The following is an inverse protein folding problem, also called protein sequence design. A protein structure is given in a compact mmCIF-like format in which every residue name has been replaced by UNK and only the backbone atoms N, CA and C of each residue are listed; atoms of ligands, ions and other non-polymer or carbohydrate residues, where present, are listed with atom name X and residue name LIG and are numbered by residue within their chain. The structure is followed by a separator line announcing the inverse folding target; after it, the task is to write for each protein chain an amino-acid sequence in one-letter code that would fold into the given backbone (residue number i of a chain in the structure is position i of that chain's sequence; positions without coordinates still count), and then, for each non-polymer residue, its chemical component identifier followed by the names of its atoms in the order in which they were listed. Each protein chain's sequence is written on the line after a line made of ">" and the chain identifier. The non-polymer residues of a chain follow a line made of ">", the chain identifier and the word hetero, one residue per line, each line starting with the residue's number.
data_IF_454200347236
#
_entry.id   IF_454200347236
#
_cell.length_a   1.000
_cell.length_b   1.000
_cell.length_c   1.000
_cell.angle_alpha   90.00
_cell.angle_beta   90.00
_cell.angle_gamma   90.00
#
_symmetry.space_group_name_H-M   'P 1'
#
loop_
_entity.id
_entity.type
_entity.pdbx_description
1 polymer ?
#
# COMPACT_ATOMS: atom_id res chain seq x y z
N UNK A 1 -31.37 -3.13 18.85
CA UNK A 1 -29.90 -3.61 19.92
C UNK A 1 -28.86 -3.88 18.22
N UNK A 2 -27.79 -3.41 18.76
CA UNK A 2 -26.41 -3.80 17.74
C UNK A 2 -26.69 -5.13 17.05
N UNK A 3 -25.95 -5.08 16.13
CA UNK A 3 -25.73 -7.01 15.20
C UNK A 3 -24.28 -7.25 15.80
N UNK A 4 -24.50 -8.58 16.31
CA UNK A 4 -23.60 -9.11 16.74
C UNK A 4 -22.11 -8.98 16.39
N UNK A 5 -22.35 -9.11 15.02
CA UNK A 5 -21.41 -8.57 14.21
C UNK A 5 -20.41 -7.74 14.84
N UNK A 6 -21.21 -6.63 14.82
CA UNK A 6 -20.79 -5.09 15.12
C UNK A 6 -20.09 -4.89 16.59
N UNK A 7 -20.95 -5.97 17.50
CA UNK A 7 -20.31 -6.06 18.84
C UNK A 7 -19.31 -6.90 19.18
N UNK A 8 -18.42 -7.36 17.94
CA UNK A 8 -17.76 -8.10 18.32
C UNK A 8 -16.61 -7.47 17.59
N UNK A 9 -16.73 -6.69 16.60
CA UNK A 9 -15.73 -5.85 15.86
C UNK A 9 -15.42 -4.69 17.01
N UNK A 10 -16.50 -3.76 18.01
CA UNK A 10 -16.05 -2.93 19.26
C UNK A 10 -15.26 -3.87 20.28
N UNK A 11 -15.89 -5.25 20.54
CA UNK A 11 -14.95 -5.64 21.48
C UNK A 11 -13.59 -5.98 20.85
N UNK A 12 -13.25 -6.53 19.65
CA UNK A 12 -11.97 -6.77 19.29
C UNK A 12 -11.39 -5.12 19.47
N UNK A 13 -11.82 -4.32 18.91
CA UNK A 13 -10.98 -2.73 18.78
C UNK A 13 -10.40 -2.70 20.33
N UNK A 14 -11.48 -2.76 21.25
CA UNK A 14 -11.27 -2.18 22.89
C UNK A 14 -10.34 -3.13 23.22
N UNK A 15 -10.29 -4.37 23.33
CA UNK A 15 -9.13 -5.50 23.44
C UNK A 15 -7.77 -4.97 22.80
N UNK A 16 -7.33 -4.56 21.76
CA UNK A 16 -6.68 -4.23 21.04
C UNK A 16 -6.06 -3.18 21.46
N UNK A 17 -6.85 -1.80 21.68
CA UNK A 17 -6.68 -0.87 22.65
C UNK A 17 -6.02 -1.10 23.84
N UNK A 18 -6.45 -2.01 24.65
CA UNK A 18 -5.86 -2.01 26.55
C UNK A 18 -4.72 -2.80 26.07
N UNK A 19 -4.48 -3.30 25.50
CA UNK A 19 -3.39 -4.35 24.99
C UNK A 19 -2.26 -3.53 24.88
N UNK A 20 -2.40 -2.57 23.34
CA UNK A 20 -1.20 -1.77 23.13
C UNK A 20 -0.73 -0.76 24.08
N UNK A 21 -1.91 -0.30 24.79
CA UNK A 21 -1.47 0.60 26.24
C UNK A 21 -0.78 0.14 26.90
N UNK A 22 -1.18 -1.02 27.40
CA UNK A 22 -0.27 -1.97 28.39
C UNK A 22 0.94 -2.65 27.72
N UNK A 23 1.62 -2.55 26.77
CA UNK A 23 2.61 -2.97 26.05
C UNK A 23 3.52 -1.26 25.79
N UNK A 24 2.88 -0.56 25.51
CA UNK A 24 3.53 1.16 25.35
C UNK A 24 3.87 1.02 27.14
N UNK A 25 3.22 1.17 27.95
CA UNK A 25 3.79 1.37 29.43
C UNK A 25 4.99 0.32 29.87
N UNK A 26 4.79 -0.96 29.07
CA UNK A 26 5.74 -1.60 29.89
C UNK A 26 6.63 -0.69 29.30
N UNK A 27 7.02 -0.75 27.72
CA UNK A 27 8.46 -0.31 27.10
C UNK A 27 8.74 0.57 27.49
N UNK A 28 7.71 1.64 27.83
CA UNK A 28 8.40 3.12 27.77
C UNK A 28 8.78 3.68 26.45
N UNK A 29 8.61 3.96 25.20
CA UNK A 29 9.17 4.38 24.48
C UNK A 29 9.13 5.67 24.28
N UNK A 30 10.15 6.43 23.49
CA UNK A 30 10.26 7.97 23.47
C UNK A 30 9.07 8.21 22.44
N UNK A 31 9.43 7.34 20.98
CA UNK A 31 9.02 7.50 20.13
C UNK A 31 7.67 6.17 19.47
N UNK A 32 6.63 6.65 18.92
CA UNK A 32 5.42 5.35 18.41
C UNK A 32 5.65 5.70 17.09
N UNK A 33 5.52 4.77 16.14
CA UNK A 33 5.51 5.39 14.39
C UNK A 33 4.41 4.56 13.91
N UNK A 34 3.22 4.73 13.54
CA UNK A 34 2.10 4.49 12.99
C UNK A 34 2.38 4.16 11.88
N UNK A 35 2.34 2.36 11.17
CA UNK A 35 2.09 2.44 10.05
C UNK A 35 0.43 1.96 9.05
N UNK A 36 0.09 1.28 10.32
CA UNK A 36 -0.75 0.90 10.33
C UNK A 36 -2.62 1.34 9.82
N UNK A 37 -3.69 0.42 10.01
CA UNK A 37 -4.85 1.12 9.48
C UNK A 37 -5.63 1.20 10.86
N UNK A 38 -5.60 -0.27 11.65
CA UNK A 38 -6.69 -0.18 13.13
C UNK A 38 -6.10 0.79 13.62
N UNK A 39 -4.85 0.27 14.39
CA UNK A 39 -4.98 1.57 15.36
C UNK A 39 -4.56 3.44 15.23
N UNK A 40 -4.33 3.86 13.90
CA UNK A 40 -3.80 5.22 13.70
C UNK A 40 -5.23 5.88 14.59
N UNK A 41 -6.35 5.67 14.66
CA UNK A 41 -7.45 6.38 15.06
C UNK A 41 -8.00 6.56 16.67
N UNK A 42 -7.07 5.54 17.40
CA UNK A 42 -6.97 5.29 19.25
C UNK A 42 -5.48 6.15 19.53
N UNK A 43 -4.53 5.49 18.91
CA UNK A 43 -2.88 4.96 19.07
C UNK A 43 -2.39 6.82 19.81
N UNK A 44 -2.69 8.22 19.43
CA UNK A 44 -2.68 9.39 19.89
C UNK A 44 -3.58 9.81 20.99
N UNK A 45 -4.66 8.52 21.46
CA UNK A 45 -5.31 9.58 22.60
C UNK A 45 -4.88 8.39 23.88
N UNK A 46 -3.51 7.57 23.16
CA UNK A 46 -3.61 6.71 25.02
C UNK A 46 -2.49 7.33 25.75
N UNK A 47 -3.15 7.29 26.76
CA UNK A 47 -2.30 8.07 27.82
C UNK A 47 -1.32 7.08 28.10
N UNK A 48 -0.14 7.49 27.50
CA UNK A 48 0.96 6.66 28.04
C UNK A 48 1.83 7.36 29.11
N UNK A 49 2.61 6.35 29.93
CA UNK A 49 3.32 7.32 31.47
C UNK A 49 4.57 7.89 30.59
N UNK A 50 5.36 7.63 29.50
CA UNK A 50 7.03 8.45 28.64
C UNK A 50 6.56 9.17 28.17
N UNK A 51 4.85 9.54 27.73
CA UNK A 51 4.28 11.01 27.03
C UNK A 51 4.96 10.43 25.82
N UNK A 52 4.99 9.92 24.65
CA UNK A 52 5.96 9.12 23.49
C UNK A 52 5.58 10.41 22.52
N UNK A 53 6.74 10.86 21.61
CA UNK A 53 6.22 11.68 20.51
C UNK A 53 5.32 10.23 19.39
N UNK A 54 4.42 10.49 18.43
CA UNK A 54 3.51 10.11 18.15
C UNK A 54 3.63 10.70 16.45
N UNK A 55 4.42 9.09 15.44
CA UNK A 55 4.34 9.67 14.16
C UNK A 55 3.35 8.89 13.43
N UNK A 56 2.95 9.77 12.71
CA UNK A 56 1.98 8.56 11.35
C UNK A 56 3.08 8.71 10.42
N UNK A 57 3.06 7.27 9.53
CA UNK A 57 3.49 7.21 8.76
C UNK A 57 2.21 6.58 7.72
N UNK A 58 2.42 7.43 6.23
CA UNK A 58 1.42 7.36 5.46
C UNK A 58 1.81 6.80 3.85
N UNK A 59 1.88 5.37 3.62
CA UNK A 59 2.37 4.57 2.44
C UNK A 59 1.54 4.60 1.53
N UNK A 60 0.31 4.99 1.53
CA UNK A 60 -0.77 5.31 0.78
C UNK A 60 -1.44 6.38 0.35
N UNK A 61 -2.14 6.27 -0.80
CA UNK A 61 -2.67 7.59 -1.52
C UNK A 61 -3.41 8.13 -0.18
N UNK A 62 -3.67 9.59 -0.81
CA UNK A 62 -5.03 10.26 0.42
C UNK A 62 -6.28 9.43 0.00
N UNK A 63 -6.06 9.17 -1.44
CA UNK A 63 -7.90 8.95 -1.64
C UNK A 63 -8.01 7.40 -1.92
N UNK A 64 -6.78 6.81 -1.26
CA UNK A 64 -6.90 5.14 -1.35
C UNK A 64 -8.67 4.34 -1.13
N UNK A 65 -9.15 5.14 -0.33
CA UNK A 65 -10.25 4.26 -0.02
C UNK A 65 -11.42 4.59 -0.89
N UNK A 66 -11.33 5.86 -1.38
CA UNK A 66 -12.57 6.43 -2.55
C UNK A 66 -12.30 5.57 -3.77
N UNK A 67 -10.96 5.63 -4.26
CA UNK A 67 -10.92 5.20 -5.62
C UNK A 67 -10.75 3.80 -5.45
N UNK A 68 -10.47 2.63 -5.03
CA UNK A 68 -11.10 1.48 -4.22
C UNK A 68 -12.66 1.16 -4.10
N UNK A 69 -13.58 2.36 -3.46
CA UNK A 69 -14.65 1.74 -3.90
C UNK A 69 -15.88 1.44 -4.44
N UNK A 70 -16.18 0.17 -4.18
CA UNK A 70 -17.01 -0.24 -5.53
C UNK A 70 -18.63 0.02 -5.92
N UNK A 71 -18.97 0.88 -4.95
CA UNK A 71 -20.14 1.80 -4.70
C UNK A 71 -20.36 3.05 -4.66
N UNK A 72 -21.40 3.44 -4.70
CA UNK A 72 -21.73 4.86 -4.62
C UNK A 72 -21.83 5.26 -2.92
N UNK A 73 -22.00 4.27 -2.44
CA UNK A 73 -22.29 4.22 -0.92
C UNK A 73 -21.08 3.96 0.03
N UNK A 74 -20.67 3.01 -0.82
CA UNK A 74 -18.87 3.41 -0.18
C UNK A 74 -17.71 4.00 -0.07
N UNK A 75 -18.26 5.00 -1.49
CA UNK A 75 -17.58 6.35 -2.02
C UNK A 75 -18.05 7.12 -0.85
N UNK A 76 -19.17 7.46 -0.70
CA UNK A 76 -19.62 8.23 0.40
C UNK A 76 -18.94 7.66 1.99
N UNK A 77 -18.76 6.88 2.20
CA UNK A 77 -18.66 6.43 3.88
C UNK A 77 -16.68 6.71 3.55
N UNK A 78 -16.38 6.28 2.52
CA UNK A 78 -14.82 5.89 2.54
C UNK A 78 -14.41 7.78 2.42
N UNK A 79 -15.13 8.95 1.97
CA UNK A 79 -15.19 10.20 2.21
C UNK A 79 -15.59 10.67 3.38
N UNK A 80 -16.21 10.39 3.71
CA UNK A 80 -16.58 10.90 5.53
C UNK A 80 -15.56 10.19 6.33
N UNK A 81 -15.44 8.87 5.86
CA UNK A 81 -14.12 8.29 7.04
C UNK A 81 -12.11 8.48 6.89
N UNK A 82 -12.66 9.71 5.48
CA UNK A 82 -10.93 9.94 5.03
C UNK A 82 -11.37 11.71 5.68
N UNK A 83 -12.41 12.55 5.61
CA UNK A 83 -12.93 13.54 6.59
C UNK A 83 -12.05 13.32 7.91
N UNK A 84 -12.66 12.56 8.53
CA UNK A 84 -12.42 12.37 9.76
C UNK A 84 -11.15 11.52 10.02
N UNK A 85 -10.78 11.28 9.38
CA UNK A 85 -8.87 10.83 9.26
C UNK A 85 -8.25 11.55 9.61
N UNK A 86 -8.48 12.66 8.78
CA UNK A 86 -7.69 13.86 7.95
C UNK A 86 -7.79 15.15 8.90
N UNK A 87 -8.72 15.21 9.39
CA UNK A 87 -9.45 16.84 9.77
C UNK A 87 -9.38 15.88 11.60
N UNK A 88 -10.18 15.26 12.33
CA UNK A 88 -9.56 14.99 13.52
C UNK A 88 -8.68 14.04 14.22
N UNK A 89 -8.64 13.00 13.30
CA UNK A 89 -7.92 12.02 14.08
C UNK A 89 -5.83 12.39 13.85
N UNK A 90 -5.20 13.06 12.07
CA UNK A 90 -4.18 13.22 11.72
C UNK A 90 -3.57 14.15 12.74
N UNK A 91 -4.34 15.42 13.12
CA UNK A 91 -4.07 16.29 13.83
C UNK A 91 -3.51 16.11 15.62
N UNK A 92 -4.04 14.69 15.84
CA UNK A 92 -2.96 14.40 17.64
C UNK A 92 -2.24 13.69 17.37
N UNK A 93 -1.80 13.71 16.39
CA UNK A 93 0.19 13.12 16.31
C UNK A 93 0.70 14.25 15.82
N UNK A 94 1.89 14.11 16.53
CA UNK A 94 2.80 15.22 16.42
C UNK A 94 3.73 15.60 15.29
N UNK A 95 3.65 14.44 14.43
CA UNK A 95 4.04 14.49 13.05
C UNK A 95 3.82 13.24 11.80
N UNK A 96 3.55 13.87 10.84
CA UNK A 96 2.98 12.92 9.56
C UNK A 96 3.77 12.75 8.61
N UNK A 97 4.48 11.74 8.44
CA UNK A 97 5.53 11.21 7.16
C UNK A 97 4.31 10.86 6.01
N UNK A 98 4.73 11.28 4.78
CA UNK A 98 4.39 11.08 3.73
C UNK A 98 5.85 10.33 2.44
N UNK A 99 6.07 9.78 1.34
CA UNK A 99 7.10 8.91 1.20
C UNK A 99 7.35 9.51 -0.32
N UNK A 100 6.35 11.02 -0.26
CA UNK A 100 6.97 11.77 -1.91
C UNK A 100 6.94 13.40 -1.75
N UNK A 101 7.53 14.37 -2.25
CA UNK A 101 7.45 15.54 -2.27
C UNK A 101 6.13 15.53 -3.04
N UNK A 102 5.41 15.16 -3.99
CA UNK A 102 4.25 15.58 -4.83
C UNK A 102 3.34 15.15 -3.81
N UNK A 103 3.43 14.00 -2.94
CA UNK A 103 1.61 13.56 -2.19
C UNK A 103 1.70 15.25 -0.71
N UNK A 104 2.73 14.88 -0.85
CA UNK A 104 2.90 16.36 0.81
C UNK A 104 2.26 17.46 -0.30
N UNK A 105 2.68 18.39 -1.25
CA UNK A 105 2.45 19.04 -2.38
C UNK A 105 0.71 19.14 -2.50
N UNK A 106 0.39 18.01 -3.37
CA UNK A 106 -1.02 17.98 -3.77
C UNK A 106 -1.84 17.59 -2.66
N UNK A 107 -1.57 16.51 -2.05
CA UNK A 107 -2.97 16.38 -0.43
C UNK A 107 -2.43 17.44 0.67
N UNK A 108 -1.83 17.31 0.81
CA UNK A 108 -1.27 18.42 2.15
C UNK A 108 -1.26 20.10 1.78
N UNK A 109 -0.47 20.06 0.95
CA UNK A 109 0.35 22.13 0.59
C UNK A 109 -0.44 22.82 1.19
N UNK A 110 -1.98 22.91 1.71
CA UNK A 110 -2.92 23.47 1.99
C UNK A 110 -3.58 23.48 3.31
N UNK A 111 -3.29 22.36 4.16
CA UNK A 111 -3.48 21.88 5.69
C UNK A 111 -2.12 22.13 6.40
N UNK A 112 -2.15 23.37 7.16
CA UNK A 112 -1.54 23.97 8.07
C UNK A 112 -1.42 23.52 8.74
N UNK A 113 -2.95 22.63 9.75
CA UNK A 113 -2.50 22.10 10.81
C UNK A 113 -1.89 21.34 10.95
N UNK A 114 -1.34 20.26 10.15
CA UNK A 114 -0.32 18.84 10.31
C UNK A 114 0.74 18.99 9.94
N UNK A 115 1.93 18.85 10.59
CA UNK A 115 3.18 18.89 10.20
C UNK A 115 3.28 17.80 9.44
N UNK A 116 3.51 18.16 8.28
CA UNK A 116 3.85 16.99 7.23
C UNK A 116 5.46 16.96 6.56
N UNK A 117 5.94 15.71 7.28
CA UNK A 117 7.35 15.43 6.40
C UNK A 117 7.47 14.70 5.31
N UNK A 118 8.39 14.80 4.38
CA UNK A 118 9.08 13.59 3.18
C UNK A 118 9.81 12.96 3.30
N UNK A 119 9.89 11.63 3.51
CA UNK A 119 10.85 10.50 4.22
C UNK A 119 10.48 9.50 3.09
N UNK A 120 10.82 9.43 2.22
CA UNK A 120 11.08 8.45 1.23
C UNK A 120 11.82 7.18 1.35
N UNK A 121 10.89 5.82 1.25
CA UNK A 121 11.10 4.44 1.55
C UNK A 121 12.91 4.18 1.23
N UNK A 122 13.61 3.50 1.88
CA UNK A 122 14.79 3.19 1.49
C UNK A 122 15.14 2.70 0.34
N UNK A 123 16.26 2.62 -0.66
CA UNK A 123 16.34 1.97 -1.52
C UNK A 123 17.68 1.12 -1.37
N UNK A 124 17.87 -0.37 -1.11
CA UNK A 124 19.26 -1.20 -1.22
C UNK A 124 19.92 -0.51 -2.60
N UNK A 125 21.24 -0.22 -2.25
CA UNK A 125 22.06 -0.29 -3.23
C UNK A 125 22.46 -1.60 -3.96
N UNK A 126 21.97 -2.05 -5.08
CA UNK A 126 22.49 -3.31 -6.20
C UNK A 126 23.67 -3.32 -6.51
N UNK A 127 24.57 -2.66 -6.44
CA UNK A 127 26.11 -2.23 -6.74
C UNK A 127 26.27 -1.34 -7.78
N UNK A 128 27.24 -2.26 -9.08
CA UNK A 128 27.10 -1.59 -10.08
C UNK A 128 26.65 -1.87 -11.55
N UNK A 129 25.97 -3.26 -11.48
CA UNK A 129 25.77 -3.80 -12.21
C UNK A 129 24.31 -3.22 -12.84
N UNK A 130 24.20 -3.21 -14.71
CA UNK A 130 23.31 -2.25 -15.36
C UNK A 130 22.54 -3.48 -16.14
N UNK A 131 21.21 -3.73 -16.69
CA UNK A 131 20.72 -4.43 -17.35
C UNK A 131 21.54 -4.15 -18.64
N UNK A 132 21.61 -5.11 -19.71
CA UNK A 132 22.10 -4.66 -21.37
C UNK A 132 21.02 -4.26 -22.15
N UNK A 133 19.66 -3.85 -21.76
CA UNK A 133 18.92 -3.80 -22.51
C UNK A 133 18.86 -4.66 -23.84
N UNK A 134 19.21 -5.71 -23.59
CA UNK A 134 19.17 -6.22 -25.66
C UNK A 134 18.43 -7.71 -25.43
N UNK A 135 17.91 -7.60 -24.57
CA UNK A 135 17.19 -9.20 -24.33
C UNK A 135 15.74 -9.47 -24.74
N UNK A 136 15.14 -8.03 -24.61
CA UNK A 136 13.89 -8.13 -25.61
C UNK A 136 12.82 -8.02 -24.32
N UNK A 137 13.04 -8.06 -23.07
CA UNK A 137 12.65 -8.44 -21.89
C UNK A 137 12.40 -7.53 -20.82
N UNK A 138 10.84 -7.66 -20.22
CA UNK A 138 10.26 -7.16 -19.50
C UNK A 138 9.88 -7.36 -18.36
N UNK A 139 10.42 -6.96 -17.25
CA UNK A 139 10.57 -7.54 -16.03
C UNK A 139 9.08 -6.56 -15.23
N UNK A 140 7.81 -7.44 -14.58
CA UNK A 140 7.15 -6.48 -13.78
C UNK A 140 7.17 -7.49 -12.29
N UNK A 141 6.97 -6.58 -11.12
CA UNK A 141 7.34 -7.24 -10.20
C UNK A 141 6.14 -6.79 -9.12
N UNK A 142 5.49 -7.85 -8.37
CA UNK A 142 4.61 -7.23 -7.34
C UNK A 142 3.14 -8.56 -6.95
N UNK A 143 2.55 -8.17 -5.38
CA UNK A 143 1.41 -9.24 -5.34
C UNK A 143 0.88 -9.27 -6.38
N UNK A 144 0.00 -10.68 -7.18
CA UNK A 144 -0.83 -10.26 -8.11
C UNK A 144 -2.29 -10.51 -7.31
N UNK A 145 -2.43 -9.15 -7.24
CA UNK A 145 -3.60 -8.62 -6.67
C UNK A 145 -3.99 -7.21 -7.20
N UNK A 146 -5.41 -7.09 -7.00
CA UNK A 146 -6.35 -5.86 -7.70
C UNK A 146 -5.63 -4.89 -7.74
N UNK A 147 -4.75 -3.94 -6.25
CA UNK A 147 -4.10 -3.07 -6.59
C UNK A 147 -2.82 -2.72 -7.25
N UNK A 148 -2.31 -4.09 -7.78
CA UNK A 148 -1.34 -4.18 -9.07
C UNK A 148 -1.41 -4.00 -10.37
N UNK A 149 -2.97 -4.16 -10.76
CA UNK A 149 -3.45 -4.10 -12.01
C UNK A 149 -2.67 -4.51 -13.42
N UNK A 150 -2.50 -5.58 -12.56
CA UNK A 150 -1.43 -6.55 -13.98
C UNK A 150 -3.13 -7.07 -15.11
N UNK A 151 -4.00 -7.50 -15.19
CA UNK A 151 -4.72 -7.56 -15.66
C UNK A 151 -5.10 -6.00 -17.17
N UNK A 152 -4.42 -4.61 -17.03
CA UNK A 152 -4.27 -3.84 -17.59
C UNK A 152 -2.91 -3.67 -18.41
N UNK A 153 -1.77 -4.70 -17.49
CA UNK A 153 -0.88 -4.86 -18.14
C UNK A 153 -0.31 -5.72 -19.27
N UNK A 154 -1.52 -7.18 -19.17
CA UNK A 154 -1.88 -7.89 -19.65
C UNK A 154 -2.17 -7.27 -21.05
N UNK A 155 -3.54 -6.84 -20.59
CA UNK A 155 -4.11 -5.94 -22.48
C UNK A 155 -3.65 -5.04 -22.68
N UNK A 156 -2.75 -4.57 -22.62
CA UNK A 156 -1.49 -3.36 -23.23
C UNK A 156 -0.41 -4.26 -24.10
N UNK A 157 -0.12 -5.69 -23.33
CA UNK A 157 0.97 -6.62 -23.78
C UNK A 157 0.90 -7.02 -25.40
N UNK A 158 -0.93 -7.20 -25.53
CA UNK A 158 -1.33 -7.32 -26.85
C UNK A 158 -0.91 -6.03 -28.04
N UNK A 159 -0.43 -4.94 -27.61
CA UNK A 159 -0.23 -4.17 -28.67
C UNK A 159 1.27 -4.47 -28.45
N UNK A 160 1.96 -4.23 -27.59
CA UNK A 160 3.30 -4.69 -27.80
C UNK A 160 3.58 -5.69 -29.12
N UNK A 161 3.06 -6.96 -29.08
CA UNK A 161 3.51 -8.02 -29.49
C UNK A 161 2.90 -7.97 -31.42
N UNK A 162 1.87 -7.07 -30.91
CA UNK A 162 1.63 -6.51 -32.94
C UNK A 162 2.28 -6.03 -33.19
N UNK A 163 3.63 -5.05 -32.56
CA UNK A 163 4.79 -4.59 -33.43
C UNK A 163 6.18 -5.18 -32.72
N UNK A 164 5.53 -5.95 -31.82
CA UNK A 164 7.44 -6.02 -31.09
C UNK A 164 7.06 -7.52 -30.69
N UNK A 165 7.12 -9.01 -31.81
CA UNK A 165 6.55 -10.32 -31.80
C UNK A 165 7.52 -10.76 -30.94
N UNK A 166 8.50 -10.87 -30.60
CA UNK A 166 9.90 -11.44 -30.10
C UNK A 166 10.06 -10.45 -28.32
N UNK A 167 9.38 -9.74 -28.11
CA UNK A 167 9.65 -8.99 -27.12
C UNK A 167 8.65 -10.26 -25.49
N UNK A 168 9.43 -10.21 -24.53
CA UNK A 168 8.24 -11.34 -23.94
C UNK A 168 8.37 -10.26 -22.49
N UNK A 169 7.13 -10.32 -21.66
CA UNK A 169 6.83 -10.06 -20.15
C UNK A 169 7.00 -11.35 -19.23
N UNK A 170 7.92 -10.63 -18.29
CA UNK A 170 7.77 -11.64 -17.01
C UNK A 170 7.20 -11.15 -15.82
N UNK A 171 6.10 -11.91 -15.09
CA UNK A 171 5.60 -10.96 -14.22
C UNK A 171 5.79 -11.93 -12.84
N UNK A 172 6.55 -11.46 -12.18
CA UNK A 172 7.00 -11.97 -10.69
C UNK A 172 6.49 -11.53 -9.36
N UNK A 173 5.97 -12.79 -8.88
CA UNK A 173 4.95 -12.52 -7.52
C UNK A 173 3.92 -13.79 -7.67
N UNK A 174 3.08 -13.61 -6.31
CA UNK A 174 1.77 -14.50 -5.67
C UNK A 174 1.06 -13.67 -5.46
N UNK A 175 -0.84 -14.22 -6.00
CA UNK A 175 -1.58 -13.60 -5.52
C UNK A 175 -2.91 -13.94 -5.84
N UNK A 176 -3.65 -13.64 -5.11
CA UNK A 176 -5.29 -14.39 -5.19
C UNK A 176 -5.98 -14.45 -6.41
N UNK A 177 -5.26 -13.47 -7.66
CA UNK A 177 -5.56 -13.15 -9.04
C UNK A 177 -4.72 -13.66 -9.88
N UNK A 178 -3.89 -14.86 -9.60
CA UNK A 178 -3.04 -15.75 -10.48
C UNK A 178 -3.81 -16.56 -11.74
N UNK A 179 -5.07 -17.26 -11.31
CA UNK A 179 -5.54 -17.69 -12.09
C UNK A 179 -6.51 -16.95 -12.86
N UNK A 180 -6.94 -16.02 -12.48
CA UNK A 180 -7.65 -15.16 -13.42
C UNK A 180 -6.52 -14.58 -15.01
N UNK A 181 -5.33 -13.70 -13.99
CA UNK A 181 -4.31 -13.63 -14.90
C UNK A 181 -3.99 -14.88 -15.95
N UNK A 182 -3.52 -16.13 -15.85
CA UNK A 182 -3.83 -17.32 -16.34
C UNK A 182 -4.72 -17.33 -17.54
N UNK A 183 -5.88 -17.18 -17.03
CA UNK A 183 -6.94 -17.12 -17.83
C UNK A 183 -6.94 -16.36 -18.89
N UNK A 184 -6.70 -15.12 -18.73
CA UNK A 184 -6.55 -13.90 -19.35
C UNK A 184 -5.20 -13.58 -20.36
N UNK A 185 -4.14 -14.41 -20.19
CA UNK A 185 -3.35 -14.53 -20.86
C UNK A 185 -3.79 -15.63 -22.12
N UNK A 186 -4.13 -16.88 -21.38
CA UNK A 186 -4.43 -18.02 -22.46
C UNK A 186 -5.59 -17.22 -23.26
N UNK A 187 -6.84 -16.38 -22.71
CA UNK A 187 -7.67 -15.84 -23.83
C UNK A 187 -7.06 -15.17 -24.50
N UNK A 188 -6.48 -14.26 -24.28
CA UNK A 188 -5.40 -13.20 -25.14
C UNK A 188 -4.72 -14.17 -26.39
N UNK A 189 -4.21 -15.18 -26.13
CA UNK A 189 -3.03 -15.97 -26.97
C UNK A 189 -1.97 -15.15 -26.53
N UNK A 190 -1.29 -15.17 -25.54
CA UNK A 190 -0.24 -14.34 -25.10
C UNK A 190 0.76 -15.44 -24.34
N UNK A 191 0.54 -16.68 -24.71
CA UNK A 191 1.12 -17.63 -23.85
C UNK A 191 2.24 -17.99 -23.71
N UNK A 192 2.99 -17.59 -24.97
CA UNK A 192 4.22 -17.25 -25.50
C UNK A 192 4.90 -15.89 -25.27
N UNK A 193 4.76 -14.84 -25.05
CA UNK A 193 5.04 -13.82 -24.75
C UNK A 193 5.09 -13.50 -22.79
N UNK A 194 3.73 -13.96 -22.14
CA UNK A 194 3.77 -13.42 -20.56
C UNK A 194 4.06 -14.72 -20.17
N UNK A 195 4.88 -14.93 -18.75
CA UNK A 195 5.04 -16.03 -17.70
C UNK A 195 5.18 -15.24 -16.63
N UNK A 196 4.08 -15.98 -15.64
CA UNK A 196 3.92 -15.66 -14.62
C UNK A 196 4.99 -16.37 -13.73
N UNK A 197 5.87 -16.15 -13.07
CA UNK A 197 7.12 -16.41 -12.70
C UNK A 197 6.82 -17.45 -11.15
N UNK A 198 6.24 -16.67 -10.70
CA UNK A 198 6.01 -16.87 -9.32
C UNK A 198 6.56 -16.14 -8.18
N UNK A 199 6.77 -16.83 -7.12
CA UNK A 199 7.86 -15.13 -6.13
C UNK A 199 8.87 -15.81 -5.94
N UNK A 200 10.06 -14.91 -5.47
CA UNK A 200 11.37 -15.13 -5.32
C UNK A 200 12.09 -14.33 -4.51
N UNK A 201 13.13 -15.32 -4.28
CA UNK A 201 13.72 -13.79 -2.77
C UNK A 201 14.70 -12.87 -3.20
N UNK A 202 15.08 -13.25 -4.68
CA UNK A 202 16.27 -13.07 -5.15
C UNK A 202 15.79 -11.93 -6.18
N UNK A 203 14.81 -11.19 -6.57
CA UNK A 203 14.48 -10.33 -7.56
C UNK A 203 15.83 -9.39 -8.74
N UNK A 204 16.72 -9.53 -7.92
CA UNK A 204 17.78 -9.09 -8.93
C UNK A 204 18.17 -9.54 -9.45
N UNK A 205 18.61 -11.23 -9.40
CA UNK A 205 19.26 -12.17 -10.68
C UNK A 205 18.48 -12.49 -11.58
N UNK A 206 16.91 -12.00 -11.84
CA UNK A 206 16.15 -11.72 -13.19
C UNK A 206 16.49 -10.26 -14.07
N UNK A 207 16.51 -9.30 -13.09
CA UNK A 207 17.03 -7.55 -13.94
C UNK A 207 18.48 -7.80 -14.50
N UNK A 208 19.06 -9.16 -14.80
CA UNK A 208 20.36 -8.96 -15.68
C UNK A 208 20.87 -10.12 -16.57
#
# INVERSE_FOLDING_TARGET
>A
ALPILLKGIIYKRKQHKKRLKEILNQIQPDIVISTGTSEKNFLPYLSVSSHPVFIREIHSNKNYRSLHAQSVFDKLLAILGDFIDYRIHLKKYDRTVVLTKEDKVVHWGKNTEVDVCVIPNPIISFGSKKASLINKKVIAVGRLAFPKNFSSLISAWKYVIERHADWTLEIWGEGELRTELEEQIRNNQLTNNIFLKGYTYDIFSPLY
#
